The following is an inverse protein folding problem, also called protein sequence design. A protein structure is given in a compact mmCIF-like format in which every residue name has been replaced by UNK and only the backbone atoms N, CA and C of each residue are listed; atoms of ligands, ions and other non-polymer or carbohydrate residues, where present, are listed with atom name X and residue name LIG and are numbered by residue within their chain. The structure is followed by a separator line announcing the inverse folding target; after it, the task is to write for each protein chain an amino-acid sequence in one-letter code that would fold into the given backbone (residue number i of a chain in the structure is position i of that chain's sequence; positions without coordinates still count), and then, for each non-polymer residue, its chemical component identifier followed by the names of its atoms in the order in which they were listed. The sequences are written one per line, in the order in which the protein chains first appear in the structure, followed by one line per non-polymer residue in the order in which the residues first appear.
data_IF_875632414507
#
_entry.id   IF_875632414507
#
_cell.length_a   1.000
_cell.length_b   1.000
_cell.length_c   1.000
_cell.angle_alpha   90.00
_cell.angle_beta   90.00
_cell.angle_gamma   90.00
#
_symmetry.space_group_name_H-M   'P 1'
#
loop_
_entity.id
_entity.type
_entity.pdbx_description
1 polymer ?
#
# COMPACT_ATOMS: atom_id res chain seq x y z
N UNK A 1 -0.39 -7.99 12.65
CA UNK A 1 -2.35 -8.45 12.07
C UNK A 1 -1.55 -8.98 10.60
N UNK A 2 -2.82 -10.21 10.59
CA UNK A 2 -3.07 -10.73 8.96
C UNK A 2 -3.71 -10.31 7.93
N UNK A 3 -3.76 -10.76 6.70
CA UNK A 3 -4.65 -9.93 5.66
C UNK A 3 -5.78 -9.89 5.69
N UNK A 4 -6.83 -11.28 6.15
CA UNK A 4 -7.99 -10.36 6.74
C UNK A 4 -8.38 -9.84 8.00
N UNK A 5 -7.42 -9.70 8.79
CA UNK A 5 -8.18 -8.78 9.68
C UNK A 5 -7.96 -7.28 8.97
N UNK A 6 -6.93 -6.65 7.80
CA UNK A 6 -6.75 -5.87 7.34
C UNK A 6 -8.03 -5.56 6.43
N UNK A 7 -8.00 -6.66 5.64
CA UNK A 7 -9.66 -7.00 4.98
C UNK A 7 -10.94 -6.39 5.91
N UNK A 8 -11.00 -6.90 6.91
CA UNK A 8 -12.04 -6.21 7.91
C UNK A 8 -11.94 -4.99 8.33
N UNK A 9 -10.82 -4.70 8.43
CA UNK A 9 -10.44 -2.97 9.32
C UNK A 9 -11.12 -2.53 8.08
N UNK A 10 -10.32 -2.48 6.99
CA UNK A 10 -10.73 -1.59 5.57
C UNK A 10 -12.49 -1.58 5.44
N UNK A 11 -13.02 -3.26 5.81
CA UNK A 11 -14.51 -3.16 5.41
C UNK A 11 -14.91 -2.12 6.48
N UNK A 12 -14.77 -2.30 7.89
CA UNK A 12 -15.72 -1.49 8.57
C UNK A 12 -15.80 -0.20 8.84
N UNK A 13 -14.34 0.56 7.88
CA UNK A 13 -14.08 2.08 7.85
C UNK A 13 -14.86 2.32 6.03
N UNK A 14 -15.36 1.55 5.47
CA UNK A 14 -16.10 1.49 4.25
C UNK A 14 -14.99 1.49 3.01
N UNK A 15 -14.06 1.37 3.42
CA UNK A 15 -13.05 0.73 2.34
C UNK A 15 -13.36 -0.57 2.19
N UNK A 16 -13.53 -1.03 0.86
CA UNK A 16 -13.82 -2.23 -0.23
C UNK A 16 -12.52 -2.49 -0.81
N UNK A 17 -12.03 -3.55 -0.57
CA UNK A 17 -10.25 -4.02 -0.93
C UNK A 17 -10.72 -4.91 -1.87
N UNK A 18 -10.01 -5.10 -3.29
CA UNK A 18 -10.21 -5.78 -3.99
C UNK A 18 -8.61 -6.93 -3.72
N UNK A 19 -7.78 -6.39 -3.71
CA UNK A 19 -6.46 -7.08 -3.85
C UNK A 19 -5.68 -6.42 -2.44
N UNK A 20 -4.77 -6.81 -1.65
CA UNK A 20 -3.78 -6.72 -1.06
C UNK A 20 -2.36 -7.28 -1.49
N UNK A 21 -1.19 -6.50 -1.93
CA UNK A 21 -0.17 -6.31 -2.09
C UNK A 21 0.57 -6.23 -0.93
N UNK A 22 1.74 -7.18 -0.81
CA UNK A 22 3.00 -6.84 0.11
C UNK A 22 4.32 -7.22 -0.28
N UNK A 23 4.52 -5.73 -0.08
CA UNK A 23 5.97 -5.45 -0.61
C UNK A 23 7.24 -5.28 0.50
N UNK A 24 7.78 -5.98 0.78
CA UNK A 24 8.82 -6.09 1.94
C UNK A 24 8.04 -4.93 3.06
N UNK A 25 8.84 -4.25 3.53
CA UNK A 25 7.97 -3.24 4.60
C UNK A 25 6.46 -2.67 4.20
N UNK A 26 6.13 -2.29 3.13
CA UNK A 26 5.07 -1.79 2.24
C UNK A 26 4.06 -2.87 2.10
N UNK A 27 2.60 -2.25 2.39
CA UNK A 27 1.48 -2.64 2.14
C UNK A 27 0.23 -1.83 1.30
N UNK A 28 0.44 -2.83 -0.10
CA UNK A 28 -0.59 -1.58 -0.92
C UNK A 28 -1.88 -2.53 -0.64
N UNK A 29 -3.02 -1.62 -1.00
CA UNK A 29 -4.61 -2.07 -0.59
C UNK A 29 -5.29 -1.42 -2.09
N UNK A 30 -5.69 -2.16 -2.21
CA UNK A 30 -6.21 -2.21 -3.84
C UNK A 30 -7.54 -2.03 -4.02
N UNK A 31 -8.25 -1.17 -3.96
CA UNK A 31 -9.60 -0.87 -3.90
C UNK A 31 -10.57 -1.55 -4.89
N UNK A 32 -11.34 -2.35 -4.32
CA UNK A 32 -12.64 -2.54 -5.54
C UNK A 32 -13.18 -1.33 -6.77
N UNK A 33 -13.24 0.03 -5.81
CA UNK A 33 -13.72 1.02 -6.53
C UNK A 33 -13.01 2.41 -5.65
N UNK A 34 -12.72 3.46 -6.84
CA UNK A 34 -12.10 4.83 -6.79
C UNK A 34 -13.41 5.82 -6.14
N UNK A 35 -14.42 5.05 -6.45
CA UNK A 35 -15.61 6.15 -6.33
C UNK A 35 -16.13 5.99 -5.05
N UNK A 36 -16.04 4.58 -4.65
CA UNK A 36 -16.35 4.47 -2.87
C UNK A 36 -14.81 4.32 -2.08
N UNK A 37 -14.10 5.60 -2.37
CA UNK A 37 -13.17 5.84 -1.54
C UNK A 37 -13.19 6.68 -0.26
N UNK A 38 -12.90 6.26 1.25
CA UNK A 38 -13.25 6.80 2.23
C UNK A 38 -12.51 8.09 2.45
N UNK A 39 -13.11 8.85 2.71
CA UNK A 39 -12.14 10.32 3.35
C UNK A 39 -11.01 10.53 3.60
N UNK A 40 -10.12 11.23 3.69
CA UNK A 40 -8.20 11.03 4.11
C UNK A 40 -8.14 11.00 4.98
N UNK A 41 -9.10 11.21 6.13
CA UNK A 41 -8.70 11.22 7.64
C UNK A 41 -9.22 9.56 7.86
N UNK A 42 -10.39 9.27 7.23
CA UNK A 42 -10.79 7.65 7.42
C UNK A 42 -9.52 6.87 7.09
N UNK A 43 -8.33 7.07 5.37
CA UNK A 43 -7.45 6.48 4.94
C UNK A 43 -6.12 6.16 5.65
N UNK A 44 -6.00 7.85 6.97
CA UNK A 44 -5.34 7.87 7.28
C UNK A 44 -5.05 6.91 8.58
N UNK A 45 -6.32 7.11 9.25
CA UNK A 45 -6.74 6.14 10.46
C UNK A 45 -6.24 4.50 10.06
N UNK A 46 -6.47 4.03 8.97
CA UNK A 46 -6.60 2.85 8.67
C UNK A 46 -5.41 2.38 8.76
N UNK A 47 -4.44 3.15 7.99
CA UNK A 47 -3.00 3.20 8.13
C UNK A 47 -2.10 3.33 9.43
N UNK A 48 -2.69 4.19 9.95
CA UNK A 48 -2.06 4.30 11.12
C UNK A 48 -2.51 3.06 12.14
N UNK A 49 -3.47 2.65 11.86
CA UNK A 49 -3.64 1.43 12.69
C UNK A 49 -3.05 -0.05 12.41
N UNK A 50 -3.06 -0.06 10.97
CA UNK A 50 -2.18 -1.13 10.46
C UNK A 50 -0.94 -1.30 10.58
N UNK A 51 -0.27 0.07 10.69
CA UNK A 51 1.16 0.31 11.19
C UNK A 51 1.39 0.18 12.79
N UNK A 52 0.57 0.49 13.33
CA UNK A 52 0.63 0.45 15.08
C UNK A 52 0.48 -1.48 15.08
N UNK A 53 -0.08 -2.14 14.49
CA UNK A 53 -0.56 -3.62 14.63
C UNK A 53 0.58 -4.81 13.38
N UNK A 54 1.08 -4.23 12.86
CA UNK A 54 2.00 -5.06 11.63
C UNK A 54 3.67 -4.59 11.74
N UNK A 55 4.29 -5.63 11.06
CA UNK A 55 5.59 -5.15 10.62
C UNK A 55 5.62 -4.33 9.81
N UNK A 56 4.44 -3.41 9.03
CA UNK A 56 4.42 -2.50 7.87
C UNK A 56 5.02 -1.54 8.22
N UNK A 57 5.75 -0.79 7.59
CA UNK A 57 6.01 0.61 8.00
C UNK A 57 4.94 1.39 7.18
N UNK A 58 4.80 1.49 6.06
CA UNK A 58 3.92 2.30 5.12
C UNK A 58 2.39 1.65 4.44
N UNK A 59 1.14 2.48 4.42
CA UNK A 59 0.63 1.27 3.76
C UNK A 59 0.16 2.74 2.33
N UNK A 60 -0.67 2.20 1.43
CA UNK A 60 -0.60 2.85 -0.15
C UNK A 60 -1.80 2.04 -0.33
N UNK A 61 -2.60 3.20 -1.07
CA UNK A 61 -3.55 2.52 -2.01
C UNK A 61 -2.75 2.12 -3.29
N UNK A 62 -3.18 1.20 -4.09
CA UNK A 62 -3.04 0.70 -5.09
C UNK A 62 -4.19 1.29 -5.81
N UNK A 63 -3.75 1.96 -7.41
CA UNK A 63 -4.76 2.16 -8.48
C UNK A 63 -4.32 1.35 -9.68
N UNK A 64 -5.12 0.75 -10.31
CA UNK A 64 -4.89 -0.03 -11.70
C UNK A 64 -3.59 -0.38 -11.81
N UNK A 65 -3.25 -1.53 -11.17
CA UNK A 65 -2.27 -2.04 -11.40
C UNK A 65 -0.61 -1.51 -11.88
N UNK A 66 -0.76 0.33 -11.19
CA UNK A 66 0.65 0.79 -10.57
C UNK A 66 0.44 1.29 -9.56
N UNK A 67 1.58 0.05 -8.71
CA UNK A 67 1.61 0.72 -7.70
C UNK A 67 2.76 2.03 -7.66
N UNK A 68 2.46 3.01 -6.53
CA UNK A 68 3.14 3.95 -6.64
C UNK A 68 4.17 3.76 -5.79
N UNK A 69 4.73 2.92 -6.16
CA UNK A 69 6.32 2.48 -4.92
C UNK A 69 7.41 2.41 -5.77
N UNK A 70 8.32 3.45 -5.88
CA UNK A 70 9.56 3.14 -6.76
C UNK A 70 9.73 3.35 -8.18
N UNK A 71 9.58 4.45 -8.69
CA UNK A 71 9.81 5.01 -9.88
C UNK A 71 10.95 6.22 -10.13
N UNK A 72 11.58 6.02 -8.64
CA UNK A 72 12.53 7.04 -8.49
C UNK A 72 13.62 6.26 -7.86
N UNK A 73 14.45 4.93 -7.84
CA UNK A 73 15.60 4.85 -7.53
C UNK A 73 15.92 3.09 -8.61
N UNK A 74 16.36 4.21 -9.99
CA UNK A 74 17.20 3.11 -10.93
C UNK A 74 18.64 3.06 -10.02
N UNK A 75 19.01 1.75 -10.05
CA UNK A 75 20.10 1.45 -9.22
C UNK A 75 21.60 2.32 -9.78
N UNK A 76 22.16 2.95 -8.64
CA UNK A 76 23.75 3.04 -9.00
C UNK A 76 24.56 2.18 -8.76
N UNK A 77 24.41 1.48 -9.80
CA UNK A 77 26.23 0.17 -10.04
C UNK A 77 26.42 0.52 -11.35
N UNK A 78 27.17 0.16 -12.03
CA UNK A 78 28.76 0.95 -12.14
C UNK A 78 29.52 0.46 -12.99
N UNK A 79 30.78 1.01 -13.38
CA UNK A 79 31.85 0.47 -14.32
C UNK A 79 31.09 0.11 -15.71
N UNK A 80 31.62 1.06 -17.11
CA UNK A 80 31.69 0.03 -18.17
C UNK A 80 33.03 1.36 -18.68
N UNK A 81 34.17 0.56 -19.15
CA UNK A 81 35.64 1.22 -18.67
C UNK A 81 35.67 1.64 -20.67
N UNK A 82 36.46 3.17 -20.67
CA UNK A 82 37.26 3.01 -22.00
C UNK A 82 37.44 2.35 -23.61
N UNK A 83 37.24 2.53 -24.32
CA UNK A 83 37.90 2.95 -25.18
C UNK A 83 38.26 4.54 -25.83
#
# INVERSE_FOLDING_TARGET
MNEEEIRSLCAAEGLKVAEIQQMDAILVVVPESLEDLPDFDTLAGISEHICAHSDYKFVTLGIDGVVFGDAALKPHHAQEALP
#
